data_IF_373739376084
#
_entry.id   IF_373739376084
#
_cell.length_a   1.000
_cell.length_b   1.000
_cell.length_c   1.000
_cell.angle_alpha   90.00
_cell.angle_beta   90.00
_cell.angle_gamma   90.00
#
_symmetry.space_group_name_H-M   'P 1'
#
loop_
_entity.id
_entity.type
_entity.pdbx_description
1 polymer ?
#
# COMPACT_ATOMS: atom_id res chain seq x y z
N UNK A 1 -11.91 54.22 40.79
CA UNK A 1 -12.22 52.85 40.35
C UNK A 1 -13.54 52.47 41.23
N UNK A 2 -14.24 51.95 40.85
CA UNK A 2 -15.84 51.31 41.40
C UNK A 2 -15.20 50.14 41.52
N UNK A 3 -15.20 49.64 42.93
CA UNK A 3 -14.92 47.65 43.23
C UNK A 3 -16.41 47.01 42.15
N UNK A 4 -16.71 47.37 41.59
CA UNK A 4 -18.06 46.59 40.82
C UNK A 4 -17.09 46.36 39.83
N UNK A 5 -16.26 47.06 38.81
CA UNK A 5 -15.59 47.02 37.65
C UNK A 5 -14.48 45.83 37.68
N UNK A 6 -14.05 46.19 39.01
CA UNK A 6 -12.35 45.17 39.08
C UNK A 6 -13.07 43.85 39.47
N UNK A 7 -14.04 43.49 40.11
CA UNK A 7 -14.51 42.34 39.72
C UNK A 7 -14.88 41.34 38.65
N UNK A 8 -15.77 42.24 37.65
CA UNK A 8 -16.16 41.79 36.70
C UNK A 8 -14.33 41.87 35.36
N UNK A 9 -13.78 42.52 35.42
CA UNK A 9 -12.71 42.28 34.96
C UNK A 9 -11.53 41.25 35.01
N UNK A 10 -11.65 40.58 36.53
CA UNK A 10 -10.78 39.56 36.93
C UNK A 10 -11.71 38.05 36.46
N UNK A 11 -13.19 38.11 36.46
CA UNK A 11 -13.95 36.97 36.17
C UNK A 11 -13.56 37.09 34.69
N UNK A 12 -13.47 38.07 33.69
CA UNK A 12 -12.83 38.06 32.39
C UNK A 12 -11.86 37.89 31.72
N UNK A 13 -11.25 38.12 32.43
CA UNK A 13 -9.25 37.18 32.50
C UNK A 13 -9.41 36.03 33.10
N UNK A 14 -10.55 35.69 34.09
CA UNK A 14 -10.42 34.10 34.92
C UNK A 14 -10.66 33.63 33.24
N UNK A 15 -11.92 33.44 32.33
CA UNK A 15 -12.74 32.80 31.59
C UNK A 15 -11.72 32.87 30.35
N UNK A 16 -11.14 34.15 29.66
CA UNK A 16 -9.91 34.25 29.00
C UNK A 16 -9.11 33.51 28.82
N UNK A 17 -8.49 33.21 30.24
CA UNK A 17 -7.46 31.92 30.78
C UNK A 17 -7.90 30.31 30.38
N UNK A 18 -9.00 30.01 30.78
CA UNK A 18 -9.54 29.20 31.06
C UNK A 18 -9.98 28.67 29.54
N UNK A 19 -10.33 29.42 28.11
CA UNK A 19 -10.36 29.26 27.20
C UNK A 19 -8.63 29.19 26.40
N UNK A 20 -7.92 29.93 26.37
CA UNK A 20 -6.35 29.64 26.37
C UNK A 20 -6.03 28.19 26.80
N UNK A 21 -6.29 28.04 27.83
CA UNK A 21 -5.66 26.29 28.22
C UNK A 21 -6.56 25.04 27.54
N UNK A 22 -8.10 25.36 27.21
CA UNK A 22 -8.62 24.51 26.45
C UNK A 22 -8.45 24.39 25.02
N UNK A 23 -8.06 25.51 24.51
CA UNK A 23 -7.45 25.38 23.17
C UNK A 23 -5.96 24.98 23.32
N UNK A 24 -5.29 25.41 24.13
CA UNK A 24 -3.86 24.88 23.88
C UNK A 24 -3.68 23.08 24.22
N UNK A 25 -4.86 22.65 24.98
CA UNK A 25 -5.10 21.05 24.74
C UNK A 25 -5.74 20.72 23.48
N UNK A 26 -6.37 21.32 23.30
CA UNK A 26 -7.39 20.88 21.38
C UNK A 26 -6.17 20.78 20.77
N UNK A 27 -5.31 22.30 20.58
CA UNK A 27 -3.86 22.22 19.34
C UNK A 27 -3.09 21.06 19.97
N UNK A 28 -2.68 20.67 21.30
CA UNK A 28 -2.06 19.16 21.46
C UNK A 28 -2.33 18.16 21.27
N UNK A 29 -3.65 17.99 21.24
CA UNK A 29 -4.38 16.87 21.08
C UNK A 29 -4.45 16.80 19.51
N UNK A 30 -4.72 18.00 18.91
CA UNK A 30 -4.42 17.74 17.44
C UNK A 30 -3.10 17.37 16.84
N UNK A 31 -2.20 17.74 17.44
CA UNK A 31 -0.79 17.81 16.80
C UNK A 31 -0.09 16.42 17.18
N UNK A 32 -0.38 15.68 18.36
CA UNK A 32 -0.53 14.62 18.95
C UNK A 32 -0.68 13.45 17.12
N UNK A 33 -1.95 13.12 17.29
CA UNK A 33 -3.01 12.93 16.71
C UNK A 33 -2.38 13.36 15.29
N UNK A 34 -1.84 14.28 14.68
CA UNK A 34 -0.91 14.60 13.56
C UNK A 34 0.43 14.14 13.26
N UNK A 35 0.75 14.05 14.29
CA UNK A 35 2.19 13.77 14.39
C UNK A 35 2.56 12.30 14.53
N UNK A 36 1.97 11.48 15.64
CA UNK A 36 1.43 9.86 15.42
C UNK A 36 1.07 9.32 14.70
N UNK A 37 1.14 9.49 13.45
CA UNK A 37 0.89 8.88 12.42
C UNK A 37 2.23 7.66 12.60
N UNK A 38 1.68 6.32 13.20
CA UNK A 38 2.33 5.63 13.18
C UNK A 38 1.93 4.82 11.92
N UNK A 39 2.78 3.98 11.29
CA UNK A 39 2.68 3.46 9.88
C UNK A 39 1.86 2.50 10.10
N UNK A 40 0.78 2.70 9.79
CA UNK A 40 -0.22 1.61 9.91
C UNK A 40 -0.10 0.50 9.57
N UNK A 41 -0.50 -0.59 10.48
CA UNK A 41 -0.51 -2.32 10.74
C UNK A 41 -1.10 -2.58 9.38
N UNK A 42 -0.60 -2.95 8.53
CA UNK A 42 -1.60 -3.71 7.46
C UNK A 42 -2.29 -4.76 7.86
N UNK A 43 -3.95 -4.24 7.64
CA UNK A 43 -4.85 -4.81 8.28
C UNK A 43 -5.39 -5.40 7.13
N UNK A 44 -6.59 -6.22 7.76
CA UNK A 44 -7.19 -7.54 6.98
C UNK A 44 -8.05 -7.06 5.89
N UNK A 45 -8.16 -5.53 5.61
CA UNK A 45 -8.70 -4.69 4.63
C UNK A 45 -7.76 -4.46 3.66
N UNK A 46 -6.21 -4.46 3.63
CA UNK A 46 -5.53 -3.90 3.12
C UNK A 46 -5.31 -5.24 2.61
N UNK A 47 -5.27 -5.97 2.75
CA UNK A 47 -5.17 -7.56 1.94
C UNK A 47 -6.32 -7.76 1.18
N UNK A 48 -7.28 -7.34 1.62
CA UNK A 48 -8.85 -7.19 0.37
C UNK A 48 -8.62 -6.28 -0.36
N UNK A 49 -8.48 -5.29 -0.30
CA UNK A 49 -8.38 -4.05 -1.39
C UNK A 49 -7.01 -4.14 -2.04
N UNK A 50 -6.12 -5.17 -2.10
CA UNK A 50 -5.05 -5.52 -2.54
C UNK A 50 -5.36 -6.87 -3.22
N UNK A 51 -6.00 -7.66 -2.96
CA UNK A 51 -6.52 -9.20 -3.97
C UNK A 51 -7.54 -8.40 -4.95
N UNK A 52 -8.68 -7.27 -4.55
CA UNK A 52 -9.33 -7.15 -5.67
C UNK A 52 -8.69 -6.22 -6.57
N UNK A 53 -7.75 -5.18 -5.78
CA UNK A 53 -6.80 -4.24 -7.25
C UNK A 53 -6.17 -5.39 -8.39
N UNK A 54 -5.52 -6.37 -6.98
CA UNK A 54 -4.78 -7.68 -8.07
C UNK A 54 -5.59 -7.92 -9.32
N UNK A 55 -7.14 -8.39 -8.81
CA UNK A 55 -7.50 -9.52 -9.62
C UNK A 55 -8.31 -8.34 -10.88
N UNK A 56 -8.27 -6.88 -10.37
CA UNK A 56 -9.34 -6.56 -11.35
C UNK A 56 -8.00 -6.13 -12.89
N UNK A 57 -6.82 -5.62 -12.07
CA UNK A 57 -6.09 -5.49 -13.22
C UNK A 57 -5.42 -6.62 -13.80
N UNK A 58 -5.26 -7.68 -13.19
CA UNK A 58 -4.77 -9.25 -13.68
C UNK A 58 -5.92 -10.05 -14.46
N UNK A 59 -7.11 -9.60 -14.70
CA UNK A 59 -8.24 -10.27 -14.89
C UNK A 59 -8.28 -9.28 -16.31
N UNK A 60 -7.75 -8.20 -16.69
CA UNK A 60 -8.03 -7.17 -18.16
C UNK A 60 -6.59 -7.89 -18.91
N UNK A 61 -5.71 -8.23 -18.14
CA UNK A 61 -4.46 -8.78 -18.72
C UNK A 61 -4.88 -9.82 -19.07
N UNK A 62 -5.99 -10.72 -18.53
CA UNK A 62 -6.04 -11.98 -19.25
C UNK A 62 -6.71 -12.26 -20.30
N UNK A 63 -7.60 -11.60 -20.08
CA UNK A 63 -9.00 -11.10 -21.22
C UNK A 63 -8.05 -10.74 -22.64
N UNK A 64 -6.84 -9.87 -22.61
CA UNK A 64 -6.36 -9.85 -23.93
C UNK A 64 -6.14 -10.35 -24.77
N UNK A 65 -5.60 -12.06 -24.33
CA UNK A 65 -5.46 -13.45 -24.72
C UNK A 65 -3.94 -13.11 -25.71
N UNK A 66 -3.29 -12.38 -25.67
CA UNK A 66 -1.99 -12.44 -25.87
C UNK A 66 -1.02 -13.30 -24.95
N UNK A 67 -1.55 -13.82 -23.76
CA UNK A 67 -0.73 -13.96 -22.80
C UNK A 67 0.41 -15.74 -23.45
N UNK A 68 -1.29 -16.30 -23.91
CA UNK A 68 -0.51 -17.71 -24.35
C UNK A 68 0.49 -17.37 -25.52
N UNK A 69 0.43 -16.73 -26.36
CA UNK A 69 1.46 -16.34 -27.10
C UNK A 69 2.74 -16.01 -26.33
N UNK A 70 3.03 -14.78 -25.70
CA UNK A 70 3.95 -14.62 -24.92
C UNK A 70 4.83 -15.30 -24.00
N UNK A 71 3.35 -16.51 -23.19
CA UNK A 71 4.05 -17.35 -22.60
C UNK A 71 5.43 -18.68 -23.22
N UNK A 72 4.93 -18.55 -24.47
CA UNK A 72 5.52 -19.27 -25.44
C UNK A 72 6.70 -19.14 -25.61
N UNK A 73 7.10 -17.38 -26.27
CA UNK A 73 7.74 -16.94 -26.92
C UNK A 73 8.97 -16.40 -26.01
N UNK A 74 8.55 -16.05 -24.83
CA UNK A 74 9.23 -15.22 -23.58
C UNK A 74 10.58 -16.26 -23.41
N UNK A 75 11.98 -16.15 -23.37
CA UNK A 75 12.93 -17.14 -22.78
C UNK A 75 12.97 -16.49 -21.05
N UNK A 76 13.62 -17.39 -20.50
CA UNK A 76 13.89 -17.62 -18.75
C UNK A 76 14.40 -16.31 -18.47
N UNK A 77 15.19 -16.06 -19.57
CA UNK A 77 15.98 -14.70 -18.94
C UNK A 77 14.98 -13.03 -19.13
N UNK A 78 14.41 -13.14 -19.96
CA UNK A 78 13.20 -12.29 -19.68
C UNK A 78 11.88 -12.46 -18.50
N UNK A 79 11.98 -13.46 -18.40
CA UNK A 79 10.90 -13.59 -16.81
C UNK A 79 11.92 -13.05 -15.90
N UNK A 80 13.22 -13.56 -15.70
CA UNK A 80 14.04 -12.97 -14.56
C UNK A 80 13.71 -10.97 -14.54
N UNK A 81 14.03 -10.47 -15.44
CA UNK A 81 13.78 -9.11 -15.48
C UNK A 81 12.47 -8.94 -15.18
N UNK A 82 11.40 -9.41 -15.60
CA UNK A 82 10.15 -9.10 -15.45
C UNK A 82 9.87 -9.42 -13.71
N UNK A 83 10.66 -9.89 -13.16
CA UNK A 83 10.72 -10.21 -11.76
C UNK A 83 11.35 -9.30 -11.19
N UNK A 84 12.28 -8.71 -11.41
CA UNK A 84 13.72 -7.88 -11.23
C UNK A 84 12.52 -6.73 -11.22
N UNK A 85 12.03 -6.14 -12.47
CA UNK A 85 11.45 -4.92 -12.51
C UNK A 85 10.05 -4.91 -11.32
N UNK A 86 9.38 -6.14 -11.32
CA UNK A 86 8.05 -6.07 -10.51
C UNK A 86 8.42 -5.60 -9.00
N UNK A 87 9.47 -6.13 -8.61
CA UNK A 87 10.65 -5.84 -7.15
C UNK A 87 11.00 -4.78 -7.33
N UNK A 88 11.61 -4.01 -8.65
CA UNK A 88 12.01 -2.69 -8.00
C UNK A 88 10.42 -1.20 -8.35
N UNK A 89 9.79 -1.44 -9.24
CA UNK A 89 8.60 -0.96 -8.53
C UNK A 89 7.54 -1.09 -7.38
N UNK A 90 7.36 -2.37 -6.70
CA UNK A 90 6.60 -2.23 -5.62
C UNK A 90 7.50 -1.33 -4.79
N UNK A 91 9.48 -1.96 -4.64
CA UNK A 91 10.32 -1.26 -4.02
C UNK A 91 9.57 0.24 -4.02
N UNK A 92 10.03 0.75 -5.17
CA UNK A 92 9.68 2.48 -5.60
C UNK A 92 8.38 2.28 -4.81
N UNK A 93 7.12 2.14 -5.16
CA UNK A 93 5.96 2.39 -4.39
C UNK A 93 5.86 2.28 -2.68
N UNK A 94 6.61 1.13 -2.12
CA UNK A 94 6.58 1.35 -0.23
C UNK A 94 7.52 2.47 0.27
N UNK A 95 8.59 2.65 -0.98
CA UNK A 95 9.14 3.72 -0.57
C UNK A 95 8.41 5.01 -0.35
N UNK A 96 7.81 5.17 -1.83
CA UNK A 96 7.04 6.79 -1.70
C UNK A 96 5.81 6.67 -0.61
N UNK A 97 5.44 5.70 -0.50
CA UNK A 97 3.82 5.55 0.09
C UNK A 97 4.47 5.20 1.40
N UNK A 98 5.32 4.54 2.19
CA UNK A 98 5.47 3.89 3.53
C UNK A 98 6.61 4.90 3.84
N UNK A 99 7.81 5.26 3.44
CA UNK A 99 9.03 5.78 3.88
C UNK A 99 9.51 7.14 4.04
N UNK A 100 9.03 7.46 2.99
CA UNK A 100 9.27 9.27 2.43
C UNK A 100 8.50 10.52 3.58
N UNK A 101 7.43 9.31 4.55
CA UNK A 101 6.91 10.09 5.47
C UNK A 101 7.52 9.94 6.84
N UNK A 102 8.25 9.22 6.90
CA UNK A 102 8.81 8.92 8.63
C UNK A 102 9.82 9.66 9.35
N UNK A 103 9.61 10.73 10.09
CA UNK A 103 10.43 11.62 10.97
C UNK A 103 11.54 10.80 11.34
N UNK A 104 11.70 9.64 12.08
CA UNK A 104 12.61 8.78 12.54
C UNK A 104 13.03 8.03 11.88
N UNK A 105 14.06 7.95 10.72
CA UNK A 105 14.53 6.95 10.07
C UNK A 105 15.85 5.93 10.87
N UNK A 106 16.16 6.69 12.29
CA UNK A 106 16.84 5.56 13.56
C UNK A 106 16.69 4.86 14.25
N UNK A 107 14.77 4.92 14.10
CA UNK A 107 14.51 3.77 15.28
C UNK A 107 14.20 2.10 14.42
N UNK A 108 13.99 2.55 13.33
CA UNK A 108 13.43 1.07 12.45
C UNK A 108 14.00 0.60 11.26
N UNK A 109 14.73 -0.68 11.45
CA UNK A 109 15.20 -1.24 10.41
C UNK A 109 14.20 -1.08 8.91
N UNK A 110 14.83 -0.07 8.23
CA UNK A 110 13.71 0.22 7.01
C UNK A 110 13.99 -1.70 6.19
N UNK A 111 14.45 -2.11 6.01
CA UNK A 111 14.84 -3.65 5.33
C UNK A 111 13.53 -4.72 6.00
N UNK A 112 13.49 -4.42 7.03
CA UNK A 112 12.16 -5.44 8.00
C UNK A 112 10.98 -5.16 7.45
N UNK A 113 10.56 -3.65 7.56
CA UNK A 113 9.13 -3.35 7.08
C UNK A 113 8.93 -3.11 5.33
N UNK A 114 10.26 -2.67 4.93
CA UNK A 114 10.14 -3.17 2.75
C UNK A 114 10.03 -4.51 2.77
N UNK A 115 10.75 -5.83 3.24
CA UNK A 115 10.33 -6.96 2.83
C UNK A 115 9.15 -7.70 3.75
N UNK A 116 8.22 -6.94 4.98
CA UNK A 116 7.58 -7.85 5.04
C UNK A 116 6.03 -7.18 3.99
N UNK A 117 6.70 -6.18 3.61
CA UNK A 117 5.33 -5.51 2.69
C UNK A 117 4.65 -5.60 1.48
N UNK A 118 6.52 -5.88 0.58
CA UNK A 118 6.94 -6.51 -0.41
C UNK A 118 6.64 -8.09 -0.72
N UNK A 119 6.96 -8.49 0.14
CA UNK A 119 6.62 -9.67 0.21
C UNK A 119 5.34 -10.47 0.49
N UNK A 120 4.08 -9.77 0.82
CA UNK A 120 2.95 -9.77 1.22
C UNK A 120 2.04 -9.46 -0.19
N UNK A 121 2.37 -7.94 -0.75
CA UNK A 121 2.13 -7.81 -1.86
C UNK A 121 2.60 -8.59 -3.33
N UNK A 122 3.53 -9.26 -3.37
CA UNK A 122 4.31 -9.86 -3.86
C UNK A 122 3.20 -11.59 -4.13
N UNK A 123 3.03 -12.25 -3.06
CA UNK A 123 2.42 -13.04 -2.59
C UNK A 123 1.07 -13.09 -3.13
N UNK A 124 0.15 -11.96 -2.72
CA UNK A 124 -0.99 -12.05 -3.12
C UNK A 124 -0.62 -11.48 -4.54
N UNK A 125 -0.36 -10.85 -5.40
CA UNK A 125 -0.07 -10.95 -6.72
C UNK A 125 0.35 -12.47 -7.61
N UNK A 126 1.08 -12.93 -6.61
CA UNK A 126 0.98 -14.93 -7.37
C UNK A 126 0.05 -15.56 -7.47
N UNK A 127 -1.10 -15.44 -5.62
CA UNK A 127 -2.05 -16.59 -5.67
C UNK A 127 -3.48 -15.61 -6.48
N UNK A 128 -3.60 -14.68 -7.08
CA UNK A 128 -4.56 -13.84 -8.09
C UNK A 128 -3.86 -14.64 -9.27
N UNK A 129 -2.93 -14.56 -9.74
CA UNK A 129 -2.25 -14.83 -11.21
C UNK A 129 -2.71 -16.37 -11.32
N UNK A 130 -2.22 -17.31 -10.18
CA UNK A 130 -2.74 -18.57 -10.45
C UNK A 130 -4.06 -18.97 -10.18
N UNK A 131 -4.67 -18.12 -9.51
CA UNK A 131 -5.83 -17.98 -8.99
C UNK A 131 -7.10 -18.25 -10.88
N UNK A 132 -6.38 -17.12 -11.17
CA UNK A 132 -6.88 -16.44 -13.31
C UNK A 132 -6.71 -17.68 -14.12
N UNK A 133 -5.02 -17.98 -13.93
CA UNK A 133 -4.70 -19.28 -14.38
C UNK A 133 -5.78 -20.49 -14.24
N UNK A 134 -6.09 -20.79 -13.10
CA UNK A 134 -6.78 -21.70 -13.09
C UNK A 134 -8.58 -21.60 -13.48
N UNK A 135 -9.05 -20.78 -12.98
CA UNK A 135 -10.48 -19.99 -13.69
C UNK A 135 -10.60 -20.07 -14.73
N UNK A 136 -9.28 -19.61 -15.81
CA UNK A 136 -9.26 -19.61 -17.11
C UNK A 136 -8.98 -21.11 -18.24
N UNK A 137 -8.15 -22.06 -17.27
CA UNK A 137 -8.32 -23.44 -18.06
C UNK A 137 -6.63 -23.04 -18.66
N UNK A 138 -6.12 -22.17 -18.62
CA UNK A 138 -4.40 -21.88 -19.02
C UNK A 138 -3.97 -23.09 -19.08
N UNK A 139 -4.00 -23.96 -18.32
CA UNK A 139 -2.92 -25.14 -17.69
C UNK A 139 -3.68 -26.31 -18.78
N UNK A 140 -4.89 -25.97 -18.98
CA UNK A 140 -5.32 -27.46 -20.03
C UNK A 140 -4.73 -27.04 -21.40
N UNK A 141 -5.04 -25.94 -21.66
CA UNK A 141 -4.11 -25.22 -23.09
C UNK A 141 -2.77 -25.70 -23.08
N UNK A 142 -1.78 -25.17 -22.66
CA UNK A 142 -0.24 -25.85 -22.43
C UNK A 142 0.18 -26.97 -21.85
N UNK A 143 0.49 -27.83 -22.66
CA UNK A 143 0.79 -28.80 -21.78
C UNK A 143 2.34 -28.57 -21.27
N UNK A 144 3.13 -27.66 -21.76
CA UNK A 144 4.15 -27.41 -20.88
C UNK A 144 4.40 -26.52 -19.74
N UNK A 145 5.03 -27.37 -18.71
CA UNK A 145 4.91 -26.74 -16.96
C UNK A 145 5.93 -25.37 -17.33
N UNK A 146 6.82 -25.28 -17.87
CA UNK A 146 8.13 -24.15 -18.25
C UNK A 146 7.06 -23.19 -18.59
N UNK A 147 6.19 -23.23 -19.82
CA UNK A 147 5.37 -22.39 -20.19
C UNK A 147 4.47 -21.63 -19.25
N UNK A 148 3.67 -22.56 -18.72
CA UNK A 148 2.70 -22.17 -17.70
C UNK A 148 3.39 -21.16 -16.44
N UNK A 149 4.23 -21.99 -15.79
CA UNK A 149 5.00 -20.47 -14.68
C UNK A 149 5.75 -19.58 -14.98
N UNK A 150 5.85 -19.38 -16.56
CA UNK A 150 5.91 -17.97 -17.37
C UNK A 150 5.11 -17.26 -17.44
N UNK A 151 3.30 -17.50 -17.76
CA UNK A 151 2.19 -16.85 -17.91
C UNK A 151 1.85 -16.35 -16.50
N UNK A 152 2.12 -17.27 -15.36
CA UNK A 152 1.80 -17.12 -13.67
C UNK A 152 2.84 -15.54 -13.51
N UNK A 153 3.98 -15.81 -14.31
CA UNK A 153 5.00 -14.70 -13.38
C UNK A 153 4.59 -13.05 -14.39
N UNK A 154 4.24 -13.66 -15.86
CA UNK A 154 4.00 -12.62 -16.67
C UNK A 154 2.35 -11.35 -16.11
N UNK A 155 1.56 -12.55 -15.35
CA UNK A 155 0.07 -11.95 -14.94
C UNK A 155 0.73 -11.11 -14.13
N UNK A 156 1.49 -11.86 -12.70
CA UNK A 156 1.52 -11.71 -11.25
C UNK A 156 2.43 -10.26 -11.07
N UNK A 157 3.22 -9.83 -12.61
CA UNK A 157 3.63 -8.10 -12.58
C UNK A 157 2.61 -7.03 -12.64
N UNK A 158 1.71 -7.19 -13.78
CA UNK A 158 0.09 -6.11 -13.63
C UNK A 158 -0.57 -6.46 -12.26
N UNK A 159 -0.74 -7.69 -11.92
CA UNK A 159 -1.70 -7.98 -10.72
C UNK A 159 -1.06 -7.25 -9.26
N UNK A 160 0.38 -7.57 -9.12
CA UNK A 160 1.15 -6.79 -8.26
C UNK A 160 1.10 -5.13 -7.80
N UNK A 161 0.83 -4.43 -9.43
CA UNK A 161 0.58 -3.14 -9.49
C UNK A 161 -0.72 -2.96 -9.01
N UNK A 162 -1.60 -3.58 -9.44
CA UNK A 162 -3.41 -3.76 -9.25
C UNK A 162 -3.06 -3.74 -7.66
N UNK A 163 -2.54 -4.96 -6.91
CA UNK A 163 -2.75 -4.69 -5.66
C UNK A 163 -2.18 -3.47 -5.00
N UNK A 164 -0.81 -3.16 -5.30
CA UNK A 164 -0.37 -1.58 -4.94
C UNK A 164 -1.16 -0.55 -4.95
N UNK A 165 -1.95 -0.53 -5.78
CA UNK A 165 -3.00 1.04 -6.54
C UNK A 165 -3.49 1.30 -4.97
N UNK A 166 -4.23 0.42 -4.22
CA UNK A 166 -5.57 0.94 -2.93
C UNK A 166 -4.72 1.70 -2.08
N UNK A 167 -3.60 0.59 -2.22
CA UNK A 167 -2.66 1.54 -0.67
C UNK A 167 -2.02 2.74 -1.36
N UNK A 168 -2.06 3.46 -2.71
CA UNK A 168 -1.53 4.79 -3.10
C UNK A 168 -2.95 5.37 -2.82
N UNK A 169 -3.61 5.08 -3.07
CA UNK A 169 -5.00 6.17 -2.99
C UNK A 169 -5.45 6.59 -1.92
N UNK A 170 -5.20 5.38 -0.52
CA UNK A 170 -5.82 5.89 0.34
C UNK A 170 -4.79 6.55 1.13
N UNK A 171 -3.53 7.46 0.28
CA UNK A 171 -2.66 7.81 0.99
C UNK A 171 -2.38 9.70 0.44
N UNK A 172 -3.27 9.74 -0.80
CA UNK A 172 -3.75 10.83 -1.17
C UNK A 172 -4.98 11.48 -0.88
#
# INVERSE_FOLDING_TARGET
MRPSTLKKLESEIQKEKYELEDIEAEVKSLKVKLLDDEPEHFSKRDILDAFFGALIIGLTFVFKGSLLEIGTLISFRQVLLIILATVVILTAQIYYVGYSKVKNKKKRHFGQFWFKRLLTLYLISLIVSLYLVYIFGISHIIADKASLFRIIIIISMPSALGAAVPSLIRKF
#
